data_IF_678754897231
#
_entry.id   IF_678754897231
#
_cell.length_a   1.000
_cell.length_b   1.000
_cell.length_c   1.000
_cell.angle_alpha   90.00
_cell.angle_beta   90.00
_cell.angle_gamma   90.00
#
_symmetry.space_group_name_H-M   'P 1'
#
loop_
_entity.id
_entity.type
_entity.pdbx_description
1 polymer ?
#
# COMPACT_ATOMS: atom_id res chain seq x y z
N UNK A 1 -6.16 -13.99 0.28
CA UNK A 1 -6.44 -14.75 -1.20
C UNK A 1 -5.74 -13.88 -1.78
N UNK A 2 -5.19 -13.81 -2.37
CA UNK A 2 -4.34 -12.41 -3.36
C UNK A 2 -5.28 -12.04 -5.06
N UNK A 3 -6.03 -10.95 -4.85
CA UNK A 3 -7.20 -10.84 -5.72
C UNK A 3 -6.57 -9.61 -6.57
N UNK A 4 -6.75 -9.93 -8.06
CA UNK A 4 -7.06 -8.71 -8.77
C UNK A 4 -7.87 -7.81 -8.56
N UNK A 5 -7.82 -6.29 -9.07
CA UNK A 5 -8.17 -5.51 -9.13
C UNK A 5 -9.41 -5.32 -9.30
N UNK A 6 -9.91 -6.27 -10.49
CA UNK A 6 -11.35 -5.99 -11.26
C UNK A 6 -12.35 -6.80 -9.62
N UNK A 7 -11.42 -7.54 -9.49
CA UNK A 7 -12.36 -8.68 -7.71
C UNK A 7 -12.07 -7.73 -6.90
N UNK A 8 -11.14 -7.38 -6.53
CA UNK A 8 -11.30 -6.33 -5.30
C UNK A 8 -12.35 -4.91 -5.28
N UNK A 9 -13.02 -4.74 -6.98
CA UNK A 9 -14.08 -3.78 -6.89
C UNK A 9 -14.85 -4.27 -6.96
N UNK A 10 -15.03 -5.54 -6.79
CA UNK A 10 -16.55 -6.44 -6.87
C UNK A 10 -16.87 -6.60 -5.05
N UNK A 11 -15.62 -6.31 -4.07
CA UNK A 11 -16.46 -6.41 -2.58
C UNK A 11 -17.06 -5.34 -2.25
N UNK A 12 -18.29 -5.78 -1.49
CA UNK A 12 -19.52 -4.63 -1.22
C UNK A 12 -18.67 -3.73 0.28
N UNK A 13 -18.17 -4.35 1.25
CA UNK A 13 -18.00 -3.55 2.42
C UNK A 13 -15.93 -3.88 2.73
N UNK A 14 -15.51 -3.14 2.84
CA UNK A 14 -14.13 -2.79 3.24
C UNK A 14 -13.89 -2.12 4.32
N UNK A 15 -13.13 -3.39 5.37
CA UNK A 15 -12.75 -3.10 6.67
C UNK A 15 -11.40 -2.79 6.82
N UNK A 16 -11.11 -1.92 7.50
CA UNK A 16 -9.55 -1.94 8.52
C UNK A 16 -9.72 -2.81 9.82
N UNK A 17 -8.84 -3.78 10.17
CA UNK A 17 -8.96 -4.51 11.12
C UNK A 17 -7.51 -4.00 12.31
N UNK A 18 -7.78 -4.07 13.40
CA UNK A 18 -6.73 -4.01 14.50
C UNK A 18 -7.05 -5.34 14.66
N UNK A 19 -5.65 -6.05 15.60
CA UNK A 19 -5.52 -6.97 16.54
C UNK A 19 -6.09 -6.73 17.60
N UNK A 20 -5.67 -7.87 18.66
CA UNK A 20 -6.39 -7.77 20.31
C UNK A 20 -6.12 -7.17 20.78
N UNK A 21 -4.88 -6.96 20.99
CA UNK A 21 -3.69 -6.47 21.73
C UNK A 21 -3.39 -4.91 21.07
N UNK A 22 -3.76 -4.47 19.79
CA UNK A 22 -3.27 -3.24 19.54
C UNK A 22 -3.77 -1.77 20.41
N UNK A 23 -2.73 -1.18 20.50
CA UNK A 23 -2.65 0.60 20.95
C UNK A 23 -4.52 1.05 20.75
N UNK A 24 -4.93 1.77 22.07
CA UNK A 24 -6.11 2.45 21.73
C UNK A 24 -5.69 3.31 19.77
N UNK A 25 -4.56 4.29 19.60
CA UNK A 25 -4.53 4.28 18.62
C UNK A 25 -5.12 4.04 17.54
N UNK A 26 -5.06 2.82 17.13
CA UNK A 26 -5.05 1.49 16.11
C UNK A 26 -6.82 1.05 16.58
N UNK A 27 -7.30 1.40 17.53
CA UNK A 27 -8.90 0.74 18.09
C UNK A 27 -9.56 2.32 17.29
N UNK A 28 -9.31 3.02 17.78
CA UNK A 28 -9.65 4.71 17.58
C UNK A 28 -9.87 4.91 15.58
N UNK A 29 -8.87 4.32 15.46
CA UNK A 29 -8.96 4.18 13.44
C UNK A 29 -9.68 3.28 13.19
N UNK A 30 -9.58 1.87 13.84
CA UNK A 30 -11.05 0.92 13.32
C UNK A 30 -12.31 1.46 13.19
N UNK A 31 -12.54 1.83 14.43
CA UNK A 31 -14.05 2.37 14.76
C UNK A 31 -14.62 3.54 13.93
N UNK A 32 -13.86 4.17 13.66
CA UNK A 32 -14.13 5.76 12.90
C UNK A 32 -13.96 5.58 11.70
N UNK A 33 -13.32 4.18 11.11
CA UNK A 33 -13.15 4.39 9.08
C UNK A 33 -14.44 4.20 8.40
N UNK A 34 -13.97 4.90 7.45
CA UNK A 34 -14.42 4.99 5.99
C UNK A 34 -13.82 4.70 5.08
N UNK A 35 -13.84 3.20 4.67
CA UNK A 35 -13.29 2.65 3.13
C UNK A 35 -14.45 3.51 2.01
N UNK A 36 -13.28 3.70 1.59
CA UNK A 36 -14.64 3.82 -0.54
C UNK A 36 -14.09 3.63 -1.20
N UNK A 37 -13.75 2.39 -1.92
CA UNK A 37 -13.03 2.05 -3.38
C UNK A 37 -13.96 2.43 -4.24
N UNK A 38 -13.49 3.13 -5.66
CA UNK A 38 -13.72 3.07 -6.82
C UNK A 38 -13.08 3.14 -8.45
N UNK A 39 -14.03 1.50 -9.02
CA UNK A 39 -13.39 1.99 -10.11
C UNK A 39 -12.62 3.37 -10.75
N UNK A 40 -11.08 3.04 -11.10
CA UNK A 40 -10.45 3.85 -11.60
C UNK A 40 -10.42 4.03 -13.45
N UNK A 41 -9.63 4.35 -14.23
CA UNK A 41 -9.78 4.40 -15.58
C UNK A 41 -10.29 3.38 -16.33
N UNK A 42 -10.01 1.81 -15.57
CA UNK A 42 -10.51 0.76 -16.45
C UNK A 42 -10.81 0.26 -15.13
N UNK A 43 -10.77 -1.21 -15.27
CA UNK A 43 -11.27 -2.09 -13.90
C UNK A 43 -9.78 -3.01 -14.03
N UNK A 44 -8.92 -2.24 -13.84
CA UNK A 44 -7.05 -3.12 -13.66
C UNK A 44 -6.76 -1.55 -12.84
N UNK A 45 -7.94 -0.63 -12.73
CA UNK A 45 -7.60 0.46 -11.84
C UNK A 45 -8.64 0.80 -10.91
N UNK A 46 -7.95 1.03 -9.51
CA UNK A 46 -8.99 1.39 -8.52
C UNK A 46 -8.59 2.54 -7.65
N UNK A 47 -9.35 3.35 -7.37
CA UNK A 47 -9.33 5.01 -6.40
C UNK A 47 -9.51 4.45 -5.07
N UNK A 48 -8.87 4.36 -4.50
CA UNK A 48 -9.12 4.33 -2.87
C UNK A 48 -9.25 5.75 -2.31
N UNK A 49 -10.35 5.41 -0.89
CA UNK A 49 -10.44 6.54 -0.36
C UNK A 49 -10.07 6.16 1.03
N UNK A 50 -9.63 6.36 2.39
CA UNK A 50 -9.71 5.79 3.43
C UNK A 50 -9.78 6.96 4.53
N UNK A 51 -11.19 7.51 4.88
CA UNK A 51 -11.57 8.11 6.18
C UNK A 51 -11.25 7.83 7.65
N UNK A 52 -10.53 8.44 8.60
CA UNK A 52 -11.13 8.45 9.77
C UNK A 52 -11.22 9.57 10.53
N UNK A 53 -12.74 9.58 10.83
CA UNK A 53 -13.74 10.61 10.82
C UNK A 53 -13.27 11.34 11.93
N UNK A 54 -13.59 11.09 13.07
CA UNK A 54 -12.88 11.38 14.75
C UNK A 54 -11.60 12.21 14.83
N UNK A 55 -10.66 11.62 13.88
CA UNK A 55 -9.12 12.33 14.10
C UNK A 55 -9.04 12.82 13.06
N UNK A 56 -9.58 12.89 12.53
CA UNK A 56 -9.48 13.96 10.76
C UNK A 56 -8.43 13.29 9.83
N UNK A 57 -8.17 12.49 9.96
CA UNK A 57 -7.43 11.71 8.76
C UNK A 57 -7.79 11.46 7.81
N UNK A 58 -7.28 11.57 6.54
CA UNK A 58 -8.06 11.10 4.93
C UNK A 58 -6.83 10.90 4.22
N UNK A 59 -6.91 9.42 3.69
CA UNK A 59 -5.66 9.27 2.74
C UNK A 59 -6.82 9.08 1.39
N UNK A 60 -6.63 9.01 0.13
CA UNK A 60 -6.66 8.73 -1.22
C UNK A 60 -5.47 8.40 -1.88
N UNK A 61 -5.40 7.32 -2.38
CA UNK A 61 -5.00 6.63 -3.57
C UNK A 61 -5.10 5.96 -4.71
N UNK A 62 -4.53 5.70 -5.78
CA UNK A 62 -4.70 4.95 -6.69
C UNK A 62 -4.18 3.30 -6.59
N UNK A 63 -4.47 2.48 -7.28
CA UNK A 63 -3.67 1.65 -7.54
C UNK A 63 -4.01 1.28 -9.02
N UNK A 64 -2.79 0.23 -9.31
CA UNK A 64 -2.73 -0.62 -10.78
C UNK A 64 -2.50 -1.84 -10.64
N UNK A 65 -3.29 -2.64 -11.84
CA UNK A 65 -2.93 -4.16 -11.79
C UNK A 65 -1.71 -4.37 -12.44
N UNK A 66 -0.60 -4.50 -11.87
CA UNK A 66 0.98 -3.91 -13.09
C UNK A 66 0.93 -5.37 -13.68
N UNK A 67 0.27 -6.50 -13.63
CA UNK A 67 0.05 -8.03 -14.57
C UNK A 67 -0.81 -7.82 -16.09
N UNK A 68 -1.87 -6.63 -14.95
CA UNK A 68 -3.06 -6.78 -16.13
C UNK A 68 -2.77 -5.98 -17.06
N UNK A 69 -1.82 -4.62 -16.49
CA UNK A 69 -1.38 -3.42 -17.40
C UNK A 69 -0.39 -3.68 -18.28
N UNK A 70 0.43 -5.15 -18.03
CA UNK A 70 1.56 -5.10 -18.74
C UNK A 70 2.69 -4.59 -18.62
N UNK A 71 3.00 -4.14 -16.91
CA UNK A 71 4.11 -2.93 -16.55
C UNK A 71 5.43 -3.42 -16.91
N UNK A 72 6.20 -2.53 -17.22
CA UNK A 72 7.59 -2.60 -17.34
C UNK A 72 8.26 -2.47 -15.90
N UNK A 73 7.81 -1.74 -14.72
CA UNK A 73 7.70 -1.86 -13.52
C UNK A 73 8.09 -3.26 -12.90
N UNK A 74 7.18 -4.55 -13.63
CA UNK A 74 7.17 -5.76 -13.24
C UNK A 74 8.87 -6.38 -13.60
N UNK A 75 9.14 -6.16 -14.41
CA UNK A 75 10.73 -6.06 -14.78
C UNK A 75 11.87 -5.84 -14.15
N UNK A 76 12.05 -4.77 -14.16
CA UNK A 76 12.52 -3.93 -12.99
C UNK A 76 12.47 -4.89 -11.34
N UNK A 77 11.07 -5.18 -11.03
CA UNK A 77 11.26 -5.47 -9.68
C UNK A 77 11.96 -7.20 -9.83
N UNK A 78 11.98 -7.69 -10.80
CA UNK A 78 12.47 -9.18 -11.18
C UNK A 78 13.51 -9.12 -11.49
N UNK A 79 14.51 -8.17 -11.52
CA UNK A 79 15.49 -7.95 -11.53
C UNK A 79 16.24 -7.64 -10.01
N UNK A 80 15.63 -6.63 -9.42
CA UNK A 80 16.40 -6.36 -7.69
C UNK A 80 16.18 -7.82 -7.47
N UNK A 81 14.94 -8.53 -7.16
CA UNK A 81 14.96 -9.94 -7.10
C UNK A 81 16.51 -11.09 -6.98
N UNK A 82 16.89 -10.99 -8.40
CA UNK A 82 18.01 -11.85 -8.96
C UNK A 82 19.34 -10.83 -8.26
N UNK A 83 19.55 -9.73 -7.88
CA UNK A 83 20.83 -9.17 -7.43
C UNK A 83 20.72 -9.93 -6.14
N UNK A 84 19.01 -9.62 -4.89
CA UNK A 84 19.55 -9.97 -3.80
C UNK A 84 19.66 -11.67 -3.75
N UNK A 85 19.63 -11.88 -4.78
CA UNK A 85 19.80 -13.84 -4.46
C UNK A 85 21.52 -13.91 -4.53
N UNK A 86 21.85 -13.28 -5.53
CA UNK A 86 23.58 -13.15 -5.39
C UNK A 86 24.19 -12.47 -4.34
N UNK A 87 23.48 -11.77 -3.93
CA UNK A 87 24.42 -10.74 -2.42
C UNK A 87 23.71 -11.67 -1.03
N UNK A 88 23.34 -12.52 -1.07
CA UNK A 88 22.83 -13.46 0.20
C UNK A 88 22.02 -13.07 1.34
N UNK A 89 21.06 -11.89 0.50
CA UNK A 89 20.03 -11.41 1.58
C UNK A 89 18.73 -11.67 1.11
N UNK A 90 18.89 -12.90 0.59
CA UNK A 90 17.72 -13.83 -0.49
C UNK A 90 16.61 -14.20 1.07
N UNK A 91 15.06 -13.32 0.70
CA UNK A 91 14.16 -13.98 1.90
C UNK A 91 13.38 -14.92 0.62
N UNK A 92 12.47 -15.14 1.25
CA UNK A 92 11.57 -16.42 0.33
C UNK A 92 10.34 -15.71 -0.57
N UNK A 93 9.96 -13.88 0.27
CA UNK A 93 9.62 -13.03 0.21
C UNK A 93 9.67 -12.70 -1.41
N UNK A 94 11.00 -12.78 -2.17
CA UNK A 94 11.50 -12.25 -3.07
C UNK A 94 11.07 -13.16 -4.40
N UNK A 95 10.05 -13.89 -4.37
CA UNK A 95 9.17 -14.23 -5.62
C UNK A 95 8.15 -13.08 -6.31
N UNK A 96 8.17 -12.46 -7.33
CA UNK A 96 7.08 -11.58 -7.86
C UNK A 96 5.78 -12.16 -8.10
N UNK A 97 4.77 -12.53 -7.08
CA UNK A 97 3.54 -13.36 -7.01
C UNK A 97 2.69 -13.50 -8.51
N UNK A 98 2.36 -14.49 -8.90
CA UNK A 98 1.83 -14.84 -10.06
C UNK A 98 0.51 -14.05 -10.29
N UNK A 99 -0.54 -13.34 -9.26
CA UNK A 99 -1.36 -12.43 -9.24
C UNK A 99 -1.41 -11.64 -7.65
N UNK A 100 -2.42 -10.27 -7.62
CA UNK A 100 -2.15 -9.65 -6.96
C UNK A 100 -0.80 -8.45 -6.72
N UNK A 101 -0.09 -8.44 -7.91
CA UNK A 101 1.26 -7.28 -8.29
C UNK A 101 0.35 -6.06 -8.14
N UNK A 102 0.65 -4.71 -7.38
CA UNK A 102 -0.31 -3.72 -7.85
C UNK A 102 1.22 -2.81 -7.50
N UNK A 103 0.83 -1.36 -8.37
CA UNK A 103 1.07 -0.31 -8.11
C UNK A 103 0.55 0.69 -7.26
N UNK A 104 1.02 1.48 -6.63
CA UNK A 104 0.40 2.31 -5.78
C UNK A 104 0.92 3.74 -5.76
N UNK A 105 0.10 4.88 -6.16
CA UNK A 105 0.48 5.93 -6.64
C UNK A 105 -0.62 7.04 -6.50
N UNK A 106 -0.46 8.48 -6.29
CA UNK A 106 -1.61 9.64 -6.56
C UNK A 106 -1.73 9.74 -4.75
N UNK A 107 -0.87 9.30 -4.25
CA UNK A 107 -1.04 9.65 -2.58
C UNK A 107 -1.47 11.04 -2.64
N UNK A 108 -2.66 11.34 -1.54
CA UNK A 108 -2.74 12.36 -1.52
C UNK A 108 -3.44 12.39 0.39
N UNK A 109 -2.40 13.01 1.02
CA UNK A 109 -2.86 12.72 2.82
C UNK A 109 -3.16 14.10 3.52
N UNK A 110 -4.27 13.87 4.34
CA UNK A 110 -4.72 15.21 4.59
C UNK A 110 -4.91 14.65 6.55
N UNK A 111 -3.91 15.63 7.18
CA UNK A 111 -3.95 15.65 8.42
C UNK A 111 -4.90 16.94 9.19
N UNK A 112 -6.03 16.14 9.95
CA UNK A 112 -6.55 17.01 10.96
C UNK A 112 -5.77 17.68 11.67
N UNK A 113 -5.62 19.13 12.08
CA UNK A 113 -4.93 19.89 13.76
C UNK A 113 -4.93 19.09 14.62
N UNK A 114 -6.02 17.93 15.26
CA UNK A 114 -5.90 17.43 16.61
C UNK A 114 -5.32 16.26 16.59
N UNK A 115 -4.81 15.36 15.32
CA UNK A 115 -4.29 14.30 15.23
C UNK A 115 -3.24 13.92 15.55
N UNK A 116 -2.17 13.13 16.25
CA UNK A 116 -1.23 13.26 16.83
C UNK A 116 -0.56 11.83 16.28
N UNK A 117 1.13 12.07 15.76
CA UNK A 117 1.90 11.46 15.43
C UNK A 117 1.52 9.51 15.04
N UNK A 118 1.29 9.20 16.47
CA UNK A 118 0.99 8.08 17.10
C UNK A 118 -0.38 7.64 16.45
N UNK A 119 -1.20 8.35 16.03
CA UNK A 119 -2.49 8.03 15.43
C UNK A 119 -2.50 8.22 13.66
N UNK A 120 -1.48 8.63 13.36
CA UNK A 120 -0.69 8.75 12.18
C UNK A 120 -0.19 7.18 11.42
N UNK A 121 0.62 7.38 12.08
CA UNK A 121 1.39 5.96 12.45
C UNK A 121 0.66 4.94 12.20
N UNK A 122 -0.41 4.41 13.14
CA UNK A 122 -1.20 3.82 12.93
C UNK A 122 -1.95 3.62 11.96
N UNK A 123 -2.58 5.12 11.42
CA UNK A 123 -3.31 4.80 10.21
C UNK A 123 -2.67 4.39 9.27
N UNK A 124 -1.90 4.83 8.68
CA UNK A 124 -1.06 3.83 7.33
C UNK A 124 -0.63 2.64 7.75
N UNK A 125 -0.13 2.67 8.98
CA UNK A 125 -0.15 1.17 9.39
C UNK A 125 -1.37 0.02 8.98
N UNK A 126 -2.57 0.27 9.48
CA UNK A 126 -3.32 -0.33 8.87
C UNK A 126 -3.93 -0.30 7.67
N UNK A 127 -3.71 0.63 6.98
CA UNK A 127 -3.95 0.79 5.37
C UNK A 127 -2.75 -0.21 4.49
N UNK A 128 -1.52 -0.28 5.33
CA UNK A 128 -0.62 -1.33 4.80
C UNK A 128 -1.12 -2.58 4.96
N UNK A 129 -1.31 -3.00 5.70
CA UNK A 129 -2.08 -4.60 6.87
C UNK A 129 -3.53 -4.42 5.41
N UNK A 130 -4.22 -3.51 5.47
CA UNK A 130 -5.47 -3.54 4.45
C UNK A 130 -5.24 -4.16 2.86
N UNK A 131 -4.10 -3.28 2.69
CA UNK A 131 -3.61 -3.55 1.06
C UNK A 131 -2.93 -5.05 0.98
N UNK A 132 -1.80 -5.28 2.07
CA UNK A 132 -1.46 -7.16 2.44
C UNK A 132 -2.30 -7.63 2.07
N UNK A 133 -3.67 -7.64 2.85
CA UNK A 133 -4.98 -8.67 3.00
C UNK A 133 -4.95 -8.82 1.51
N UNK A 134 -5.38 -7.76 0.43
CA UNK A 134 -5.88 -8.20 -0.58
C UNK A 134 -5.01 -8.40 -1.65
N UNK A 135 -3.71 -7.87 -1.63
CA UNK A 135 -2.84 -8.25 -2.94
C UNK A 135 -1.54 -8.40 -2.05
N UNK A 136 -0.96 -9.29 -3.04
CA UNK A 136 0.44 -10.52 -2.47
C UNK A 136 1.69 -9.00 -2.33
N UNK A 137 1.56 -8.34 -3.48
CA UNK A 137 2.80 -7.22 -3.33
C UNK A 137 1.88 -5.80 -3.79
N UNK A 138 3.07 -5.20 -3.54
CA UNK A 138 2.85 -3.68 -4.19
C UNK A 138 4.35 -2.68 -3.85
N UNK A 139 3.59 -2.02 -5.02
CA UNK A 139 5.10 -1.37 -5.14
C UNK A 139 4.52 0.17 -5.22
N UNK A 140 5.59 1.32 -5.05
CA UNK A 140 5.20 3.18 -4.89
C UNK A 140 6.43 3.31 -5.88
N UNK A 141 6.92 4.37 -6.37
CA UNK A 141 7.93 5.34 -6.49
C UNK A 141 8.16 6.19 -4.98
N UNK A 142 9.14 6.55 -5.11
CA UNK A 142 10.04 7.55 -4.04
C UNK A 142 9.39 8.94 -4.06
N UNK A 143 8.76 9.87 -5.22
CA UNK A 143 8.31 10.67 -5.67
C UNK A 143 6.48 10.63 -5.47
N UNK A 144 6.19 9.26 -5.49
CA UNK A 144 4.45 9.35 -4.93
C UNK A 144 4.29 9.23 -3.17
N UNK A 145 5.54 9.11 -2.56
CA UNK A 145 5.45 9.17 -1.09
C UNK A 145 5.74 10.48 -0.59
N UNK A 146 6.34 11.78 -1.15
CA UNK A 146 6.79 12.59 -0.53
C UNK A 146 6.61 13.34 1.33
N UNK A 147 5.55 13.60 0.88
CA UNK A 147 4.20 14.22 1.72
C UNK A 147 4.65 13.31 3.46
N UNK A 148 4.43 11.92 2.91
CA UNK A 148 3.93 11.03 3.66
C UNK A 148 5.41 9.94 3.73
N UNK A 149 6.59 10.34 3.48
CA UNK A 149 7.50 9.44 3.57
C UNK A 149 8.02 9.06 5.06
N UNK A 150 8.38 10.27 6.10
CA UNK A 150 8.04 9.72 7.51
C UNK A 150 7.25 8.87 8.51
N UNK A 151 6.01 8.67 7.75
CA UNK A 151 5.15 7.67 8.22
C UNK A 151 5.30 6.51 7.72
N UNK A 152 5.82 5.87 6.40
CA UNK A 152 5.80 5.75 5.95
C UNK A 152 7.62 4.80 6.19
N UNK A 153 8.36 4.94 6.13
CA UNK A 153 9.72 4.65 5.89
C UNK A 153 10.16 3.91 7.25
N UNK A 154 9.85 4.34 8.15
CA UNK A 154 10.64 4.67 9.86
C UNK A 154 9.86 3.55 10.31
N UNK A 155 8.81 2.92 9.11
CA UNK A 155 8.01 1.72 10.20
C UNK A 155 8.16 0.48 9.95
N UNK A 156 8.85 0.05 8.44
CA UNK A 156 9.18 -1.20 7.63
C UNK A 156 10.51 -1.90 7.59
N UNK A 157 10.68 -3.17 8.38
CA UNK A 157 12.50 -3.70 8.23
C UNK A 157 11.56 -4.51 6.61
N UNK A 158 10.76 -4.55 6.09
CA UNK A 158 10.59 -5.62 4.77
C UNK A 158 10.82 -4.13 3.28
N UNK A 159 10.80 -3.37 3.25
CA UNK A 159 10.99 -2.58 2.19
C UNK A 159 12.14 -2.64 1.54
N UNK A 160 11.97 -3.32 0.02
CA UNK A 160 13.17 -3.64 -0.87
C UNK A 160 13.36 -2.49 -2.20
N UNK A 161 14.73 -2.03 -2.15
CA UNK A 161 14.49 -1.08 -2.89
C UNK A 161 14.93 -1.37 -4.29
N UNK A 162 14.44 -0.42 -5.26
CA UNK A 162 14.61 -1.24 -6.84
C UNK A 162 14.77 0.35 -8.15
N UNK A 163 15.06 0.11 -8.78
CA UNK A 163 15.34 1.23 -10.00
C UNK A 163 14.73 1.54 -11.27
N UNK A 164 13.77 1.62 -11.04
CA UNK A 164 12.80 2.14 -12.44
C UNK A 164 12.91 3.08 -13.14
N UNK A 165 13.24 3.05 -15.00
CA UNK A 165 13.47 4.59 -15.53
C UNK A 165 13.98 5.76 -14.77
N UNK A 166 15.06 5.28 -13.78
CA UNK A 166 15.78 6.01 -13.43
C UNK A 166 15.18 6.49 -11.75
N UNK A 167 14.68 6.35 -11.75
CA UNK A 167 13.60 6.61 -10.63
C UNK A 167 13.66 5.20 -8.97
N UNK A 168 14.23 5.82 -7.79
CA UNK A 168 14.22 4.94 -7.10
C UNK A 168 12.50 4.47 -6.50
N UNK A 169 12.52 3.39 -6.46
CA UNK A 169 11.36 2.27 -6.14
C UNK A 169 11.22 1.75 -5.20
N UNK A 170 9.99 1.40 -4.61
CA UNK A 170 9.86 0.33 -2.92
C UNK A 170 8.78 -0.58 -3.35
N UNK A 171 9.49 -1.99 -3.08
CA UNK A 171 8.42 -3.32 -2.95
C UNK A 171 7.87 -3.75 -1.44
N UNK A 172 6.79 -4.04 -1.23
CA UNK A 172 6.17 -4.30 0.22
C UNK A 172 6.10 -6.10 -0.27
#
# INVERSE_FOLDING_TARGET
MATRVYLFLEEKAFQLKAWEDAGEEFKRCVDNQRITVRQGRNANHANIEVQCGDVGLTLKLSLSDLKRENSPMLTSMEQSVVEDIEDHHFDYWDQIPPVGVVEIYDFEFERGELATDAEVKAFFTLIFHFLLKHFLLFAFRESEIRSIRSYMMDWNCNLKTFYHHGETCYRI
#
